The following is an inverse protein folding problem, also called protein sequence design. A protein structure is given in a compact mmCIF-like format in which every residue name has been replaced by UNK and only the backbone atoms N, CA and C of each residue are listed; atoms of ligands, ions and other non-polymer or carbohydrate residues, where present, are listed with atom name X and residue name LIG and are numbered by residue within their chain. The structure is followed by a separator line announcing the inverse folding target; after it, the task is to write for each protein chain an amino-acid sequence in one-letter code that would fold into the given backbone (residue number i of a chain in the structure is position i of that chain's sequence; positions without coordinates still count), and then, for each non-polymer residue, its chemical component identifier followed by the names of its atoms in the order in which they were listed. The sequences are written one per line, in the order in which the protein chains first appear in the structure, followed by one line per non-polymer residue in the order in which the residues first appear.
data_IF_726669925704
#
_entry.id   IF_726669925704
#
_cell.length_a   1.000
_cell.length_b   1.000
_cell.length_c   1.000
_cell.angle_alpha   90.00
_cell.angle_beta   90.00
_cell.angle_gamma   90.00
#
_symmetry.space_group_name_H-M   'P 1'
#
loop_
_entity.id
_entity.type
_entity.pdbx_description
1 polymer ?
#
# COMPACT_ATOMS: atom_id res chain seq x y z
N UNK A 1 -2.64 6.07 -13.86
CA UNK A 1 -2.24 5.88 -12.33
C UNK A 1 -0.61 7.01 -12.58
N UNK A 2 -0.58 8.46 -11.47
CA UNK A 2 0.78 8.73 -11.39
C UNK A 2 1.77 8.45 -10.25
N UNK A 3 2.83 8.64 -10.45
CA UNK A 3 3.68 7.45 -9.69
C UNK A 3 3.06 8.05 -8.25
N UNK A 4 3.19 9.67 -8.30
CA UNK A 4 1.96 10.22 -6.88
C UNK A 4 1.47 10.03 -6.30
N UNK A 5 0.22 9.09 -6.95
CA UNK A 5 -0.64 8.79 -6.75
C UNK A 5 -0.87 7.33 -6.08
N UNK A 6 0.19 6.67 -6.02
CA UNK A 6 0.66 5.72 -5.63
C UNK A 6 1.12 5.99 -3.99
N UNK A 7 1.61 6.84 -4.31
CA UNK A 7 2.97 7.55 -3.03
C UNK A 7 2.07 7.85 -1.80
N UNK A 8 0.73 8.52 -2.55
CA UNK A 8 -0.30 9.29 -1.61
C UNK A 8 -1.35 8.08 -0.83
N UNK A 9 -1.03 7.02 -1.61
CA UNK A 9 -1.88 6.34 -1.09
C UNK A 9 -1.19 4.72 0.02
N UNK A 10 0.06 5.06 -0.31
CA UNK A 10 1.06 4.04 0.41
C UNK A 10 1.65 5.00 1.80
N UNK A 11 1.29 6.38 1.93
CA UNK A 11 2.05 7.25 2.76
C UNK A 11 0.80 7.38 4.08
N UNK A 12 -0.80 6.96 3.22
CA UNK A 12 -1.48 7.56 3.94
C UNK A 12 -2.63 6.56 3.84
N UNK A 13 -2.08 5.02 4.22
CA UNK A 13 -3.10 3.84 4.48
C UNK A 13 -4.33 4.47 5.50
N UNK A 14 -5.35 3.48 5.02
CA UNK A 14 -6.54 3.19 5.50
C UNK A 14 -6.41 1.94 6.85
N UNK A 15 -5.48 0.58 5.84
CA UNK A 15 -5.11 -0.53 5.95
C UNK A 15 -3.73 -0.78 5.87
N UNK A 16 -3.51 -1.67 6.68
CA UNK A 16 -2.04 -1.88 6.69
C UNK A 16 -1.76 -3.66 6.72
N UNK A 17 -1.35 -4.43 6.13
CA UNK A 17 -1.35 -5.64 6.76
C UNK A 17 -0.09 -6.35 5.80
N UNK A 18 0.65 -7.10 6.75
CA UNK A 18 1.98 -8.09 6.23
C UNK A 18 1.51 -9.10 5.83
N UNK A 19 2.24 -9.16 4.55
CA UNK A 19 2.24 -10.20 3.58
C UNK A 19 3.21 -11.27 3.68
N UNK A 20 4.55 -10.83 4.42
CA UNK A 20 5.78 -11.58 4.57
C UNK A 20 5.70 -11.85 6.16
N UNK A 21 6.16 -12.90 6.45
CA UNK A 21 7.13 -13.14 7.95
C UNK A 21 8.27 -13.35 7.40
N UNK A 22 8.98 -13.26 6.32
CA UNK A 22 10.64 -14.02 6.18
C UNK A 22 11.11 -12.57 6.47
N UNK A 23 11.52 -12.26 7.42
CA UNK A 23 12.32 -10.97 7.35
C UNK A 23 12.33 -9.88 6.72
N UNK A 24 13.62 -8.98 7.01
CA UNK A 24 13.62 -8.31 5.91
C UNK A 24 13.96 -8.36 4.49
N UNK A 25 13.71 -7.34 3.56
CA UNK A 25 12.82 -6.74 3.33
C UNK A 25 11.61 -6.96 4.15
N UNK A 26 10.18 -6.50 4.34
CA UNK A 26 9.20 -6.36 4.80
C UNK A 26 8.26 -6.20 3.87
N UNK A 27 7.10 -7.12 3.65
CA UNK A 27 6.28 -6.88 2.37
C UNK A 27 5.03 -6.50 3.43
N UNK A 28 4.53 -5.32 2.01
CA UNK A 28 3.25 -4.58 2.83
C UNK A 28 2.12 -4.46 1.86
N UNK A 29 1.11 -5.08 2.17
CA UNK A 29 -0.33 -4.58 1.21
C UNK A 29 -0.95 -3.32 2.19
N UNK A 30 -1.08 -2.18 1.53
CA UNK A 30 -1.49 -0.71 1.90
C UNK A 30 -2.69 -0.60 1.25
N UNK A 31 -3.92 -0.01 1.85
CA UNK A 31 -4.88 0.31 1.02
C UNK A 31 -4.98 1.60 1.28
N UNK A 32 -4.81 2.87 0.56
CA UNK A 32 -5.12 3.58 0.74
C UNK A 32 -5.36 4.66 -0.46
N UNK A 33 -6.25 6.10 -0.11
CA UNK A 33 -6.88 6.89 -1.16
C UNK A 33 -5.71 7.52 -2.13
N UNK A 34 -6.02 7.92 -3.87
CA UNK A 34 -4.80 8.37 -4.23
C UNK A 34 -5.33 9.39 -4.41
N UNK A 35 -4.34 10.73 -5.14
CA UNK A 35 -4.45 12.20 -5.20
C UNK A 35 -6.13 13.15 -5.59
N UNK A 36 -6.69 11.32 -6.17
CA UNK A 36 -8.42 12.08 -6.89
C UNK A 36 -9.53 10.55 -5.94
N UNK A 37 -8.73 10.48 -4.78
CA UNK A 37 -10.19 9.91 -4.18
C UNK A 37 -10.30 8.43 -4.42
N UNK A 38 -9.42 7.77 -5.14
CA UNK A 38 -10.09 6.68 -5.54
C UNK A 38 -9.05 5.24 -4.93
N UNK A 39 -9.49 4.61 -4.06
CA UNK A 39 -8.81 3.25 -3.19
C UNK A 39 -7.90 2.79 -4.41
N UNK A 40 -6.54 2.24 -3.75
CA UNK A 40 -5.64 1.87 -4.20
C UNK A 40 -4.93 0.79 -3.07
N UNK A 41 -5.23 -0.46 -4.04
CA UNK A 41 -4.37 -1.55 -3.40
C UNK A 41 -2.75 -1.30 -3.58
N UNK A 42 -1.70 -0.90 -2.67
CA UNK A 42 -0.26 -1.05 -3.00
C UNK A 42 0.82 -2.13 -2.22
N UNK A 43 1.57 -2.44 -3.01
CA UNK A 43 2.53 -3.34 -1.83
C UNK A 43 3.43 -2.54 -1.85
N UNK A 44 4.61 -2.58 -0.44
CA UNK A 44 5.28 -1.34 -0.01
C UNK A 44 6.37 -2.76 0.39
N UNK A 45 7.55 -2.31 0.18
CA UNK A 45 8.64 -2.53 1.08
C UNK A 45 9.41 -1.87 1.55
N UNK A 46 9.27 -1.94 3.16
CA UNK A 46 9.83 -1.45 4.43
C UNK A 46 11.26 -2.16 4.34
N UNK A 47 12.55 -1.03 4.21
CA UNK A 47 13.57 -1.85 4.00
C UNK A 47 14.11 -1.38 5.39
N UNK A 48 15.35 -2.32 5.83
CA UNK A 48 15.84 -2.13 7.00
C UNK A 48 16.18 -0.99 7.67
N UNK A 49 16.47 0.32 7.14
CA UNK A 49 16.62 1.67 6.87
C UNK A 49 15.70 2.57 7.16
N UNK A 50 14.47 1.98 6.86
CA UNK A 50 13.60 3.23 7.30
C UNK A 50 12.74 3.33 5.94
N UNK A 51 13.47 3.43 4.80
CA UNK A 51 13.22 3.89 3.75
C UNK A 51 11.63 2.75 3.37
N UNK A 52 10.81 3.00 2.26
CA UNK A 52 9.84 2.25 1.90
C UNK A 52 9.68 2.36 0.35
N UNK A 53 9.48 1.55 -0.32
CA UNK A 53 9.40 1.31 -1.54
C UNK A 53 8.01 0.67 -2.07
N UNK A 54 7.37 1.48 -3.04
CA UNK A 54 6.24 1.03 -3.79
C UNK A 54 6.58 0.58 -4.97
N UNK A 55 6.46 -0.99 -4.71
CA UNK A 55 6.51 -2.16 -6.06
C UNK A 55 5.45 -2.69 -6.63
N UNK A 56 4.39 -2.05 -6.19
CA UNK A 56 2.82 -1.92 -6.93
C UNK A 56 2.00 -0.92 -6.35
N UNK A 57 1.14 -0.72 -7.19
CA UNK A 57 -0.05 -0.07 -7.04
C UNK A 57 -1.52 -0.10 -8.33
N UNK A 58 -2.84 -0.88 -8.18
CA UNK A 58 -3.62 -0.69 -8.23
C UNK A 58 -5.04 -0.43 -8.30
N UNK A 59 -6.04 0.27 -8.75
CA UNK A 59 -7.62 0.32 -7.83
C UNK A 59 -7.71 -0.89 -6.73
N UNK A 60 -8.15 -0.74 -5.85
CA UNK A 60 -8.16 -2.06 -4.93
C UNK A 60 -9.54 -2.86 -5.29
N UNK A 61 -9.11 -3.87 -5.13
CA UNK A 61 -9.97 -5.09 -5.99
C UNK A 61 -11.37 -4.90 -4.54
N UNK A 62 -12.42 -5.55 -5.02
CA UNK A 62 -13.97 -5.59 -4.05
C UNK A 62 -13.46 -6.15 -3.03
N UNK A 63 -12.67 -7.33 -2.98
CA UNK A 63 -12.45 -7.95 -1.54
C UNK A 63 -11.75 -7.36 -0.68
N UNK A 64 -10.79 -6.38 -0.78
CA UNK A 64 -10.40 -5.51 0.15
C UNK A 64 -11.33 -4.28 0.65
N UNK A 65 -12.41 -4.11 -0.04
CA UNK A 65 -13.56 -3.20 0.72
C UNK A 65 -14.08 -3.25 1.96
N UNK A 66 -14.03 -4.80 2.22
CA UNK A 66 -14.71 -5.86 3.51
C UNK A 66 -13.29 -5.63 4.82
N UNK A 67 -12.25 -5.30 3.96
CA UNK A 67 -11.03 -4.83 5.28
C UNK A 67 -11.46 -3.66 6.11
N UNK A 68 -11.79 -2.59 5.55
CA UNK A 68 -12.18 -1.47 6.00
C UNK A 68 -12.78 -1.31 6.62
N UNK A 69 -12.36 -0.14 7.78
CA UNK A 69 -13.15 -0.27 9.30
C UNK A 69 -14.76 0.72 8.47
#
# INVERSE_FOLDING_TARGET
MLPEDAVQAAEWPLWVEPLDDDGPPYRELRLGFDTRATLLETVVLALEGGDELVIHAMPARRKYLDLLP
#
